data_IF_425920659669
#
_entry.id   IF_425920659669
#
_cell.length_a   1.000
_cell.length_b   1.000
_cell.length_c   1.000
_cell.angle_alpha   90.00
_cell.angle_beta   90.00
_cell.angle_gamma   90.00
#
_symmetry.space_group_name_H-M   'P 1'
#
loop_
_entity.id
_entity.type
_entity.pdbx_description
1 polymer ?
#
# COMPACT_ATOMS: atom_id res chain seq x y z
N UNK A 1 12.56 -15.28 -1.19
CA UNK A 1 12.80 -14.04 -0.49
C UNK A 1 12.13 -13.28 -0.65
N UNK A 2 11.73 -12.22 -1.22
CA UNK A 2 11.05 -11.26 -1.94
C UNK A 2 9.40 -11.45 -2.06
N UNK A 3 9.34 -13.23 -2.07
CA UNK A 3 8.11 -13.77 -2.54
C UNK A 3 6.90 -13.39 -1.63
N UNK A 4 7.35 -12.99 -0.09
CA UNK A 4 6.29 -12.82 0.73
C UNK A 4 5.90 -11.20 0.53
N UNK A 5 6.29 -10.51 -0.12
CA UNK A 5 6.35 -8.87 -0.54
C UNK A 5 5.60 -9.33 -1.70
N UNK A 6 5.91 -9.84 -2.51
CA UNK A 6 5.05 -9.91 -4.02
C UNK A 6 3.72 -10.47 -3.91
N UNK A 7 3.47 -11.54 -2.93
CA UNK A 7 2.02 -12.16 -2.96
C UNK A 7 0.89 -11.17 -2.07
N UNK A 8 1.63 -10.34 -1.32
CA UNK A 8 0.90 -9.63 -0.50
C UNK A 8 0.61 -8.08 -1.48
N UNK A 9 1.58 -7.45 -2.46
CA UNK A 9 1.16 -6.18 -3.48
C UNK A 9 0.04 -7.06 -4.01
N UNK A 10 0.25 -8.41 -4.48
CA UNK A 10 -0.49 -8.83 -5.77
C UNK A 10 -2.21 -8.79 -5.32
N UNK A 11 -2.27 -8.92 -3.69
CA UNK A 11 -3.68 -9.34 -3.17
C UNK A 11 -3.99 -7.57 -3.01
N UNK A 12 -3.09 -6.79 -3.00
CA UNK A 12 -3.63 -5.27 -2.81
C UNK A 12 -4.04 -4.64 -3.83
N UNK A 13 -3.11 -5.37 -5.19
CA UNK A 13 -3.61 -4.72 -6.71
C UNK A 13 -4.82 -5.52 -7.33
N UNK A 14 -5.31 -6.74 -6.48
CA UNK A 14 -6.16 -7.44 -6.89
C UNK A 14 -7.53 -6.68 -6.34
N UNK A 15 -7.51 -6.32 -5.20
CA UNK A 15 -8.52 -5.22 -4.26
C UNK A 15 -8.82 -4.14 -4.53
N UNK A 16 -7.88 -2.73 -5.50
CA UNK A 16 -7.92 -2.20 -6.43
C UNK A 16 -8.61 -2.49 -7.64
N UNK A 17 -7.70 -3.34 -8.25
CA UNK A 17 -8.48 -4.04 -9.98
C UNK A 17 -10.13 -4.12 -9.91
N UNK A 18 -10.25 -4.36 -8.58
CA UNK A 18 -11.75 -5.17 -8.56
C UNK A 18 -13.06 -3.90 -8.28
N UNK A 19 -12.27 -3.01 -8.11
CA UNK A 19 -13.42 -1.65 -7.90
C UNK A 19 -13.54 -0.56 -9.40
N UNK A 20 -14.55 -1.37 -9.98
CA UNK A 20 -14.60 0.05 -11.40
C UNK A 20 -14.71 1.59 -11.33
N UNK A 21 -14.45 2.00 -9.98
CA UNK A 21 -13.59 3.30 -10.39
C UNK A 21 -13.35 3.82 -8.54
N UNK A 22 -12.24 3.72 -9.02
CA UNK A 22 -11.04 4.71 -7.56
C UNK A 22 -11.72 5.75 -6.78
N UNK A 23 -12.43 6.33 -5.94
CA UNK A 23 -12.14 7.33 -5.21
C UNK A 23 -11.43 7.98 -4.03
N UNK A 24 -11.63 8.92 -3.89
CA UNK A 24 -10.73 9.31 -2.86
C UNK A 24 -10.31 9.01 -1.94
N UNK A 25 -11.58 8.58 -1.21
CA UNK A 25 -12.10 7.63 -0.09
C UNK A 25 -11.38 6.58 -0.18
N UNK A 26 -11.65 5.57 -1.02
CA UNK A 26 -10.77 4.40 -0.83
C UNK A 26 -9.50 3.84 -1.57
N UNK A 27 -8.62 5.41 -1.69
CA UNK A 27 -7.09 5.65 -2.35
C UNK A 27 -6.57 5.73 -0.90
N UNK A 28 -7.77 6.80 -0.46
CA UNK A 28 -6.74 7.59 0.94
C UNK A 28 -7.18 6.04 2.37
N UNK A 29 -7.72 5.25 2.46
CA UNK A 29 -8.26 3.96 3.27
C UNK A 29 -6.91 3.11 2.84
N UNK A 30 -6.52 2.80 1.42
CA UNK A 30 -6.15 1.76 1.30
C UNK A 30 -4.50 2.39 1.13
N UNK A 31 -3.97 3.62 0.80
CA UNK A 31 -2.50 3.79 1.37
C UNK A 31 -2.20 4.05 2.97
N UNK A 32 -2.93 4.11 3.50
CA UNK A 32 -3.10 4.16 5.57
C UNK A 32 -3.08 2.64 5.78
N UNK A 33 -3.29 1.68 5.05
CA UNK A 33 -2.69 0.12 5.20
C UNK A 33 -1.54 -0.22 4.47
N UNK A 34 -1.35 0.48 3.22
CA UNK A 34 0.12 0.09 2.85
C UNK A 34 0.87 0.66 3.97
N UNK A 35 0.46 2.03 4.70
CA UNK A 35 1.86 2.67 5.54
C UNK A 35 2.32 1.93 6.67
N UNK A 36 0.68 1.19 7.37
CA UNK A 36 0.65 0.13 8.01
C UNK A 36 1.38 -1.25 7.86
N UNK A 37 1.49 -1.75 7.01
CA UNK A 37 2.40 -2.71 6.26
C UNK A 37 3.83 -2.96 6.34
N UNK A 38 3.92 -1.49 5.92
CA UNK A 38 5.40 -1.37 5.73
C UNK A 38 5.99 -0.88 7.19
N UNK A 39 5.39 -0.62 8.21
CA UNK A 39 5.87 -0.37 9.28
C UNK A 39 5.72 -1.69 9.77
N UNK A 40 5.27 -2.60 10.15
CA UNK A 40 5.01 -3.63 10.14
C UNK A 40 6.15 -4.48 9.78
N UNK A 41 6.52 -4.69 8.99
CA UNK A 41 7.80 -5.25 7.94
C UNK A 41 8.92 -4.44 8.07
N UNK A 42 9.25 -3.71 9.29
CA UNK A 42 10.49 -3.10 9.75
C UNK A 42 11.28 -2.25 8.56
N UNK A 43 10.18 -1.60 7.46
CA UNK A 43 10.55 -0.33 6.72
C UNK A 43 10.66 0.73 7.80
N UNK A 44 11.86 1.44 7.41
CA UNK A 44 12.56 2.87 8.59
C UNK A 44 11.11 3.90 8.06
N UNK A 45 10.58 4.50 8.64
CA UNK A 45 9.69 5.17 8.89
C UNK A 45 9.59 6.51 8.05
N UNK A 46 11.36 7.20 7.27
CA UNK A 46 11.29 7.93 6.65
C UNK A 46 11.30 7.70 5.05
N UNK A 47 11.40 6.38 4.85
CA UNK A 47 10.96 5.77 3.50
C UNK A 47 9.35 5.56 3.18
N UNK A 48 8.70 5.20 4.18
CA UNK A 48 7.31 5.06 4.44
C UNK A 48 6.97 6.68 3.63
N UNK A 49 7.49 7.16 4.76
CA UNK A 49 6.82 9.01 4.52
C UNK A 49 6.95 9.42 3.42
N UNK A 50 8.35 9.34 2.45
CA UNK A 50 8.44 10.02 1.21
C UNK A 50 7.59 8.45 0.38
N UNK A 51 7.65 7.51 0.33
CA UNK A 51 6.87 6.77 -0.30
C UNK A 51 5.16 7.05 -0.42
N UNK A 52 4.46 7.63 0.41
CA UNK A 52 3.12 8.15 0.75
C UNK A 52 2.96 9.45 0.30
N UNK A 53 4.36 10.20 0.35
CA UNK A 53 3.97 11.40 -0.32
C UNK A 53 4.08 11.27 -1.83
N UNK A 54 5.08 10.37 -2.53
CA UNK A 54 4.99 10.33 -3.60
C UNK A 54 4.14 9.95 -4.56
N UNK A 55 2.82 9.05 -3.83
CA UNK A 55 1.97 8.77 -4.66
C UNK A 55 0.26 9.17 -4.32
N UNK A 56 0.29 10.88 -2.71
CA UNK A 56 -0.42 11.50 -3.21
C UNK A 56 -0.19 13.16 -4.41
#
# INVERSE_FOLDING_TARGET
MFDNLTDKLDSVFKKLKGHGKLTEKNIEDGLKEVRIALLEADVHYKVVKKLIADIK
#
